data_IF_473009306759
#
_entry.id   IF_473009306759
#
_cell.length_a   1.000
_cell.length_b   1.000
_cell.length_c   1.000
_cell.angle_alpha   90.00
_cell.angle_beta   90.00
_cell.angle_gamma   90.00
#
_symmetry.space_group_name_H-M   'P 1'
#
loop_
_entity.id
_entity.type
_entity.pdbx_description
1 polymer ?
#
# COMPACT_ATOMS: atom_id res chain seq x y z
N UNK A 1 -7.93 4.67 -0.05
CA UNK A 1 -6.40 4.69 -0.60
C UNK A 1 -6.73 3.45 -1.58
N UNK A 2 -5.70 2.92 -2.44
CA UNK A 2 -5.91 1.91 -3.03
C UNK A 2 -4.42 1.46 -3.32
N UNK A 3 -4.25 -0.24 -2.74
CA UNK A 3 -3.25 -0.59 -2.74
C UNK A 3 -2.89 -1.30 -4.04
N UNK A 4 -1.92 -1.34 -4.61
CA UNK A 4 -1.98 -2.29 -6.26
C UNK A 4 -0.78 -3.04 -6.28
N UNK A 5 -0.86 -4.17 -7.17
CA UNK A 5 0.68 -5.00 -7.02
C UNK A 5 0.43 -5.66 -8.38
N UNK A 6 1.13 -6.00 -8.67
CA UNK A 6 2.11 -6.93 -10.31
C UNK A 6 2.07 -7.90 -10.01
N UNK A 7 2.07 -8.92 -11.23
CA UNK A 7 3.25 -9.97 -11.43
C UNK A 7 4.02 -9.76 -12.57
N UNK A 8 5.99 -9.85 -12.52
CA UNK A 8 6.51 -9.70 -13.34
C UNK A 8 6.61 -10.65 -14.42
N UNK A 9 5.54 -10.25 -15.14
CA UNK A 9 5.59 -11.57 -16.25
C UNK A 9 6.77 -11.29 -17.59
N UNK A 10 7.77 -10.01 -17.05
CA UNK A 10 8.55 -10.25 -18.38
C UNK A 10 10.24 -10.44 -17.52
N UNK A 11 9.79 -10.58 -16.40
CA UNK A 11 11.17 -10.60 -15.39
C UNK A 11 12.56 -10.09 -15.56
N UNK A 12 11.78 -8.07 -15.08
CA UNK A 12 12.19 -6.81 -14.89
C UNK A 12 13.15 -7.06 -13.49
N UNK A 13 12.73 -7.76 -12.80
CA UNK A 13 12.92 -8.05 -11.86
C UNK A 13 12.57 -7.03 -10.46
N UNK A 14 11.47 -6.18 -10.90
CA UNK A 14 11.23 -4.95 -10.43
C UNK A 14 9.72 -5.00 -9.66
N UNK A 15 10.16 -6.19 -8.53
CA UNK A 15 8.77 -6.44 -7.42
C UNK A 15 7.95 -5.05 -6.69
N UNK A 16 7.19 -4.72 -6.71
CA UNK A 16 6.90 -3.67 -6.15
C UNK A 16 5.15 -3.61 -5.83
N UNK A 17 5.14 -2.45 -4.78
CA UNK A 17 3.49 -2.19 -4.68
C UNK A 17 3.42 -1.03 -4.42
N UNK A 18 2.59 -0.39 -4.88
CA UNK A 18 2.34 1.06 -5.25
C UNK A 18 0.85 1.04 -4.33
N UNK A 19 0.78 2.50 -3.54
CA UNK A 19 -0.10 3.02 -2.59
C UNK A 19 -0.65 4.44 -3.81
N UNK A 20 -1.64 4.31 -3.94
CA UNK A 20 -2.66 5.53 -4.34
C UNK A 20 -3.83 6.40 -3.83
N UNK A 21 -3.17 7.15 -3.66
CA UNK A 21 -4.13 8.45 -2.80
C UNK A 21 -5.08 8.96 -3.57
N UNK A 22 -6.24 8.74 -3.29
CA UNK A 22 -7.61 9.93 -3.97
C UNK A 22 -8.04 10.55 -3.31
N UNK A 23 -8.55 12.00 -3.74
CA UNK A 23 -9.65 12.59 -3.07
C UNK A 23 -10.94 11.98 -3.06
N UNK A 24 -11.84 12.79 -2.61
CA UNK A 24 -13.05 12.74 -2.40
C UNK A 24 -13.95 12.38 -3.82
N UNK A 25 -13.85 13.36 -4.47
CA UNK A 25 -13.91 13.10 -5.80
C UNK A 25 -13.39 12.27 -6.95
N UNK A 26 -12.37 11.05 -6.21
CA UNK A 26 -12.13 9.88 -7.22
C UNK A 26 -10.69 10.64 -7.95
N UNK A 27 -10.15 11.18 -7.86
CA UNK A 27 -9.42 11.82 -8.45
C UNK A 27 -7.70 11.57 -7.84
N UNK A 28 -6.87 11.03 -8.42
CA UNK A 28 -5.24 10.85 -7.62
C UNK A 28 -4.97 11.61 -7.62
N UNK A 29 -4.53 12.01 -6.42
CA UNK A 29 -3.71 13.13 -6.02
C UNK A 29 -2.56 12.97 -5.63
N UNK A 30 -1.63 11.67 -5.35
CA UNK A 30 -0.80 11.30 -4.41
C UNK A 30 -0.49 9.80 -4.78
N UNK A 31 0.55 9.47 -4.94
CA UNK A 31 1.36 8.01 -5.32
C UNK A 31 2.48 7.49 -4.60
N UNK A 32 2.72 6.23 -3.65
CA UNK A 32 3.93 5.84 -2.88
C UNK A 32 4.31 4.48 -3.28
N UNK A 33 5.73 4.64 -3.54
CA UNK A 33 5.81 3.07 -4.07
C UNK A 33 6.92 2.30 -3.06
N UNK A 34 6.98 1.42 -2.92
CA UNK A 34 8.03 0.69 -2.26
C UNK A 34 8.52 -0.90 -2.67
N UNK A 35 9.87 -0.82 -3.02
CA UNK A 35 9.95 -2.42 -3.32
C UNK A 35 9.37 -3.74 -2.50
N UNK A 36 9.31 -4.37 -3.16
CA UNK A 36 9.26 -5.99 -2.56
C UNK A 36 9.94 -6.91 -2.76
N UNK A 37 10.32 -7.59 -1.70
CA UNK A 37 11.00 -9.05 -1.93
C UNK A 37 10.07 -10.13 -3.01
N UNK A 38 8.89 -10.43 -2.98
CA UNK A 38 8.43 -11.28 -3.35
C UNK A 38 7.29 -10.48 -4.44
N UNK A 39 6.90 -11.57 -5.44
CA UNK A 39 5.61 -11.08 -6.34
C UNK A 39 4.15 -11.24 -5.76
N UNK A 40 3.65 -10.35 -5.91
CA UNK A 40 2.30 -10.18 -5.68
C UNK A 40 2.04 -9.62 -4.37
N UNK A 41 0.66 -10.55 -3.79
CA UNK A 41 0.02 -10.05 -2.16
C UNK A 41 0.47 -10.31 -1.10
N UNK A 42 1.39 -11.49 -1.16
CA UNK A 42 1.90 -11.70 0.35
C UNK A 42 3.65 -10.62 -0.16
N UNK A 43 4.22 -10.44 -0.89
CA UNK A 43 5.05 -9.94 -0.98
C UNK A 43 4.97 -8.52 -0.99
N UNK A 44 3.63 -7.70 -1.43
CA UNK A 44 3.29 -6.77 -1.05
C UNK A 44 2.98 -5.79 0.34
N UNK A 45 2.07 -7.39 1.06
CA UNK A 45 1.84 -6.85 2.39
C UNK A 45 3.32 -7.44 4.10
N UNK A 46 4.24 -7.94 3.17
CA UNK A 46 5.26 -7.93 3.70
C UNK A 46 6.26 -6.53 3.74
N UNK A 47 5.89 -5.77 2.67
CA UNK A 47 6.63 -4.96 2.04
C UNK A 47 6.15 -3.99 2.78
N UNK A 48 4.73 -3.54 2.95
CA UNK A 48 3.88 -2.50 3.82
C UNK A 48 4.35 -2.56 4.91
N UNK A 49 4.22 -4.18 5.91
CA UNK A 49 3.99 -4.36 7.18
C UNK A 49 5.90 -3.47 7.29
N UNK A 50 6.72 -3.78 6.88
CA UNK A 50 8.33 -3.52 7.05
C UNK A 50 7.98 -1.33 7.22
N UNK A 51 7.81 -1.19 5.35
CA UNK A 51 7.84 -0.03 5.44
C UNK A 51 6.77 1.36 5.88
N UNK A 52 5.62 1.06 6.35
CA UNK A 52 4.90 1.34 7.16
C UNK A 52 3.33 0.18 7.74
N UNK A 53 4.39 0.52 8.78
CA UNK A 53 3.66 -0.43 10.03
C UNK A 53 2.29 -0.24 10.32
N UNK A 54 1.86 0.95 9.96
CA UNK A 54 0.40 1.72 10.54
C UNK A 54 -0.56 1.58 9.46
N UNK A 55 0.07 1.17 7.98
CA UNK A 55 -1.14 0.97 6.57
C UNK A 55 -1.50 -0.47 7.33
N UNK A 56 -2.77 -0.16 7.03
CA UNK A 56 -3.81 -1.84 6.85
C UNK A 56 -4.80 -1.56 5.81
N UNK A 57 -4.77 -3.08 5.22
CA UNK A 57 -5.81 -3.58 3.83
C UNK A 57 -6.86 -3.90 4.54
N UNK A 58 -7.83 -2.89 4.13
CA UNK A 58 -9.27 -3.05 4.46
C UNK A 58 -9.76 -4.03 3.86
N UNK A 59 -9.67 -4.68 2.92
CA UNK A 59 -10.58 -5.58 2.01
C UNK A 59 -9.41 -6.57 1.86
N UNK A 60 -10.22 -7.69 1.13
CA UNK A 60 -9.13 -8.63 0.22
C UNK A 60 -8.36 -8.28 -1.15
N UNK A 61 -7.51 -9.20 -1.54
CA UNK A 61 -6.99 -8.79 -2.71
C UNK A 61 -7.62 -9.33 -3.75
N UNK A 62 -8.41 -8.36 -4.55
CA UNK A 62 -8.94 -8.18 -5.74
C UNK A 62 -8.13 -8.58 -6.77
N UNK A 63 -8.17 -10.41 -7.38
CA UNK A 63 -7.47 -10.19 -8.90
C UNK A 63 -7.44 -9.72 -10.04
N UNK A 64 -6.97 -8.83 -10.89
CA UNK A 64 -7.22 -9.08 -12.35
C UNK A 64 -6.22 -9.42 -12.98
N UNK A 65 -6.52 -9.38 -14.22
CA UNK A 65 -5.85 -9.74 -15.58
C UNK A 65 -5.99 -8.15 -16.27
N UNK A 66 -4.32 -7.86 -16.82
CA UNK A 66 -4.23 -6.66 -17.72
C UNK A 66 -4.45 -7.20 -19.21
N UNK A 67 -4.56 -6.36 -20.05
CA UNK A 67 -4.84 -6.43 -21.41
C UNK A 67 -3.30 -7.36 -22.34
N UNK A 68 -2.24 -6.84 -21.48
CA UNK A 68 -0.62 -7.75 -22.05
C UNK A 68 -0.76 -9.18 -21.15
N UNK A 69 -1.84 -9.50 -20.31
CA UNK A 69 -2.07 -10.94 -19.97
C UNK A 69 -1.18 -11.20 -18.38
N UNK A 70 -0.68 -9.64 -17.87
CA UNK A 70 -0.12 -9.71 -16.67
C UNK A 70 -1.24 -10.11 -15.57
N UNK A 71 -0.99 -10.51 -14.50
CA UNK A 71 -1.60 -10.66 -13.28
C UNK A 71 -1.34 -9.02 -12.61
N UNK A 72 -2.62 -9.03 -11.99
CA UNK A 72 -2.65 -7.95 -10.73
C UNK A 72 -3.33 -7.66 -9.46
N UNK A 73 -3.12 -7.18 -8.54
CA UNK A 73 -4.41 -7.45 -7.41
C UNK A 73 -3.94 -5.85 -6.77
N UNK A 74 -5.35 -5.74 -6.59
CA UNK A 74 -6.21 -4.33 -6.17
C UNK A 74 -6.61 -4.36 -4.54
N UNK A 75 -6.22 -3.63 -3.75
CA UNK A 75 -7.02 -3.36 -2.46
C UNK A 75 -7.42 -2.17 -1.71
N UNK A 76 -7.79 -1.96 -0.78
CA UNK A 76 -8.67 -0.92 -0.40
C UNK A 76 -7.53 -0.85 1.03
N UNK A 77 -7.13 0.19 1.41
CA UNK A 77 -5.57 0.34 3.03
C UNK A 77 -6.53 1.90 3.34
N UNK A 78 -5.70 1.66 4.99
CA UNK A 78 -6.39 2.72 5.63
C UNK A 78 -4.87 2.90 6.54
N UNK A 79 -4.44 4.13 6.69
CA UNK A 79 -3.49 3.84 7.77
C UNK A 79 -4.27 3.79 9.18
N UNK A 80 -4.06 3.65 10.20
CA UNK A 80 -4.29 3.64 11.56
C UNK A 80 -3.91 5.28 12.36
N UNK A 81 -4.74 5.67 12.65
CA UNK A 81 -4.45 6.77 13.49
C UNK A 81 -3.33 6.54 13.84
N UNK A 82 -2.02 6.84 14.36
CA UNK A 82 -1.30 6.70 15.54
C UNK A 82 -2.24 7.19 17.03
N UNK A 83 -2.26 6.62 17.44
CA UNK A 83 -2.24 7.54 18.73
C UNK A 83 -0.79 8.00 18.77
N UNK A 84 -1.33 9.37 18.73
CA UNK A 84 -0.84 10.78 19.04
C UNK A 84 -0.55 10.29 21.04
N UNK A 85 0.42 10.29 21.53
CA UNK A 85 0.35 10.13 22.90
C UNK A 85 0.73 11.61 22.51
N UNK A 86 -0.51 12.12 23.61
CA UNK A 86 -0.75 13.43 23.88
C UNK A 86 0.20 13.13 25.02
N UNK A 87 1.03 14.52 25.09
CA UNK A 87 1.95 14.45 26.15
C UNK A 87 1.41 15.65 26.76
N UNK A 88 0.72 15.41 27.99
CA UNK A 88 0.48 16.76 28.84
C UNK A 88 1.32 17.31 29.39
N UNK A 89 1.75 18.22 29.17
CA UNK A 89 2.42 19.30 29.67
C UNK A 89 3.41 19.80 30.08
N UNK A 90 4.31 20.55 29.73
CA UNK A 90 5.37 21.00 30.86
C UNK A 90 4.19 21.87 32.12
N UNK A 91 4.95 20.96 33.42
CA UNK A 91 4.97 21.40 34.39
C UNK A 91 6.00 22.53 34.66
N UNK A 92 5.82 23.68 34.61
CA UNK A 92 6.59 24.79 35.35
C UNK A 92 6.08 25.39 36.91
N UNK A 93 6.37 24.91 37.84
CA UNK A 93 6.72 25.84 39.07
C UNK A 93 7.87 25.57 39.67
#
# INVERSE_FOLDING_TARGET
MLLTCYRDIRHYGWLHVDLFLHDSDGKEVNWVHWGAIEEGPDGADAACATVEPALRRTTEWQHGIRADGSDYWTAHATWSEHATSDNPQETTS
#
